data_IF_895958304915
#
_entry.id   IF_895958304915
#
_cell.length_a   1.000
_cell.length_b   1.000
_cell.length_c   1.000
_cell.angle_alpha   90.00
_cell.angle_beta   90.00
_cell.angle_gamma   90.00
#
_symmetry.space_group_name_H-M   'P 1'
#
loop_
_entity.id
_entity.type
_entity.pdbx_description
1 polymer ?
#
# COMPACT_ATOMS: atom_id res chain seq x y z
N UNK A 1 -3.02 -18.72 -11.42
CA UNK A 1 -1.86 -18.41 -11.62
C UNK A 1 -1.85 -17.27 -10.46
N UNK A 2 -0.71 -16.77 -9.85
CA UNK A 2 -0.36 -16.15 -8.81
C UNK A 2 -0.40 -14.71 -9.20
N UNK A 3 0.00 -14.51 -10.32
CA UNK A 3 -0.36 -13.15 -11.42
C UNK A 3 -2.08 -12.42 -10.91
N UNK A 4 -2.64 -13.60 -11.21
CA UNK A 4 -3.84 -13.25 -11.03
C UNK A 4 -4.63 -12.88 -10.01
N UNK A 5 -4.30 -13.74 -8.92
CA UNK A 5 -4.60 -13.39 -7.76
C UNK A 5 -4.43 -12.32 -6.96
N UNK A 6 -2.64 -11.41 -7.39
CA UNK A 6 -2.04 -10.47 -7.30
C UNK A 6 -3.35 -9.28 -7.66
N UNK A 7 -3.79 -9.36 -8.65
CA UNK A 7 -4.02 -8.44 -9.66
C UNK A 7 -5.45 -8.11 -8.88
N UNK A 8 -6.46 -9.40 -8.25
CA UNK A 8 -7.89 -9.80 -7.83
C UNK A 8 -7.58 -8.93 -6.48
N UNK A 9 -6.80 -8.94 -5.40
CA UNK A 9 -6.56 -8.74 -4.47
C UNK A 9 -6.53 -7.08 -4.27
N UNK A 10 -5.63 -6.51 -5.61
CA UNK A 10 -5.61 -5.05 -5.19
C UNK A 10 -7.19 -4.36 -5.74
N UNK A 11 -7.63 -4.83 -6.76
CA UNK A 11 -8.96 -4.38 -7.11
C UNK A 11 -10.36 -4.45 -6.02
N UNK A 12 -9.83 -6.14 -5.63
CA UNK A 12 -10.89 -6.40 -4.25
C UNK A 12 -10.53 -4.92 -3.18
N UNK A 13 -9.00 -4.44 -2.77
CA UNK A 13 -8.91 -2.81 -1.54
C UNK A 13 -9.47 -2.28 -2.86
N UNK A 14 -9.53 -2.16 -3.64
CA UNK A 14 -9.94 -0.40 -4.39
C UNK A 14 -11.64 -0.55 -4.17
N UNK A 15 -12.26 -1.64 -4.42
CA UNK A 15 -13.28 -1.79 -4.26
C UNK A 15 -14.41 -1.52 -3.17
N UNK A 16 -13.29 -1.43 -1.73
CA UNK A 16 -13.48 -1.38 -0.78
C UNK A 16 -13.74 0.50 -0.33
N UNK A 17 -13.09 1.19 -1.18
CA UNK A 17 -13.11 2.45 -1.07
C UNK A 17 -14.25 2.81 -1.43
N UNK A 18 -15.17 3.59 -0.48
CA UNK A 18 -16.59 3.70 -0.92
C UNK A 18 -16.67 5.49 -1.51
N UNK A 19 -15.53 6.06 -1.07
CA UNK A 19 -15.80 7.47 -1.41
C UNK A 19 -14.26 7.61 -2.47
N UNK A 20 -14.26 8.69 -3.54
CA UNK A 20 -13.51 8.99 -4.20
C UNK A 20 -12.50 10.16 -3.84
N UNK A 21 -12.64 10.71 -3.23
CA UNK A 21 -11.43 11.75 -2.53
C UNK A 21 -11.11 10.67 -0.64
N UNK A 22 -9.87 10.64 -1.07
CA UNK A 22 -9.09 9.54 -0.10
C UNK A 22 -8.35 10.46 0.22
N UNK A 23 -7.67 10.43 1.78
CA UNK A 23 -6.58 10.70 2.23
C UNK A 23 -5.37 9.50 2.69
N UNK A 24 -4.30 9.31 2.41
CA UNK A 24 -3.34 8.34 2.29
C UNK A 24 -2.83 8.35 3.50
N UNK A 25 -2.41 7.64 4.03
CA UNK A 25 -1.76 7.08 5.48
C UNK A 25 -0.79 5.96 5.17
N UNK A 26 0.56 6.27 5.38
CA UNK A 26 1.41 4.91 5.09
C UNK A 26 2.57 4.91 5.96
N UNK A 27 2.50 3.99 6.78
CA UNK A 27 3.60 3.64 7.72
C UNK A 27 4.30 2.68 7.09
N UNK A 28 5.92 3.18 7.29
CA UNK A 28 7.04 2.20 6.46
C UNK A 28 7.40 0.98 7.48
N UNK A 29 6.95 1.13 8.64
CA UNK A 29 7.40 -0.20 8.93
C UNK A 29 6.49 -1.24 8.45
N UNK A 30 5.15 -0.95 7.76
CA UNK A 30 4.08 -2.61 7.26
C UNK A 30 4.60 -2.95 6.37
N UNK A 31 6.00 -2.45 5.62
CA UNK A 31 6.69 -2.45 4.27
C UNK A 31 7.87 -3.68 5.33
N UNK A 32 8.00 -5.03 4.40
CA UNK A 32 8.85 -5.47 4.57
C UNK A 32 10.28 -5.18 5.05
N UNK A 33 10.82 -5.59 6.17
CA UNK A 33 12.25 -4.93 6.80
C UNK A 33 13.36 -5.62 5.90
N UNK A 34 13.40 -6.19 4.93
CA UNK A 34 14.33 -6.82 3.99
C UNK A 34 14.45 -5.90 2.81
N UNK A 35 13.40 -5.19 2.61
CA UNK A 35 13.32 -3.55 1.75
C UNK A 35 13.27 -2.05 2.37
N UNK A 36 12.61 -2.14 3.57
CA UNK A 36 12.93 -0.94 4.36
C UNK A 36 13.56 -1.44 5.75
N UNK A 37 14.61 -1.39 6.26
CA UNK A 37 15.25 -1.75 7.44
C UNK A 37 15.31 -1.12 8.65
N UNK A 38 14.80 0.64 7.96
CA UNK A 38 15.57 1.65 8.57
C UNK A 38 13.87 2.23 9.29
N UNK A 39 13.38 1.53 10.15
CA UNK A 39 12.23 1.33 10.89
C UNK A 39 12.24 1.44 12.71
N UNK A 40 11.41 1.99 13.42
CA UNK A 40 11.64 1.91 14.77
C UNK A 40 11.22 0.43 15.23
N UNK A 41 10.37 0.01 14.22
CA UNK A 41 9.42 -0.85 14.60
C UNK A 41 9.70 -2.66 13.53
N UNK A 42 10.63 -3.12 12.95
CA UNK A 42 10.13 -4.04 11.52
C UNK A 42 9.76 -5.12 12.06
N UNK A 43 8.48 -5.39 11.38
CA UNK A 43 7.30 -6.19 11.55
C UNK A 43 7.95 -7.49 10.38
N UNK A 44 8.36 -8.66 10.89
CA UNK A 44 8.97 -9.67 9.63
C UNK A 44 7.04 -10.31 8.77
N UNK A 45 7.05 -10.50 7.60
CA UNK A 45 5.97 -10.87 6.53
C UNK A 45 5.23 -9.71 6.54
N UNK A 46 5.75 -8.48 6.38
CA UNK A 46 5.41 -6.89 6.01
C UNK A 46 4.77 -7.22 4.24
N UNK A 47 4.71 -5.85 3.70
CA UNK A 47 4.04 -6.16 2.71
C UNK A 47 5.20 -6.04 1.78
N UNK A 48 5.00 -6.96 0.45
CA UNK A 48 6.36 -6.86 -0.72
C UNK A 48 6.52 -5.24 -0.92
N UNK A 49 7.94 -4.60 -1.66
CA UNK A 49 7.75 -2.91 -1.96
C UNK A 49 6.90 -3.34 -3.25
N UNK A 50 7.11 -4.10 -4.23
CA UNK A 50 6.18 -4.27 -4.98
C UNK A 50 4.36 -4.22 -4.73
N UNK A 51 4.40 -5.18 -4.19
CA UNK A 51 2.67 -5.05 -3.97
C UNK A 51 1.86 -3.52 -3.45
N UNK A 52 3.33 -3.01 -2.56
CA UNK A 52 2.92 -1.80 -2.00
C UNK A 52 2.91 -0.86 -3.10
N UNK A 53 4.25 -1.04 -3.87
CA UNK A 53 4.15 0.13 -4.75
C UNK A 53 2.98 0.04 -6.13
N UNK A 54 2.68 -1.13 -6.78
CA UNK A 54 1.60 -1.70 -7.50
C UNK A 54 0.16 -0.75 -7.05
N UNK A 55 -0.09 -1.18 -5.55
CA UNK A 55 -1.34 -0.97 -4.73
C UNK A 55 -1.79 1.07 -4.64
N UNK A 56 -0.30 1.31 -4.38
CA UNK A 56 -0.27 2.45 -4.59
C UNK A 56 -0.55 3.57 -5.71
N UNK A 57 -0.48 2.93 -6.65
CA UNK A 57 -0.53 3.40 -8.23
C UNK A 57 -2.26 3.34 -8.40
N UNK A 58 -2.32 1.66 -8.47
CA UNK A 58 -3.72 2.07 -8.48
C UNK A 58 -4.75 2.64 -7.86
N UNK A 59 -4.27 2.81 -6.70
CA UNK A 59 -5.01 4.11 -5.90
C UNK A 59 -5.18 5.47 -6.44
N UNK A 60 -3.94 5.85 -6.45
CA UNK A 60 -4.08 7.46 -7.39
C UNK A 60 -4.15 7.28 -8.76
N UNK A 61 -4.50 6.10 -9.44
CA UNK A 61 -5.12 6.14 -10.28
C UNK A 61 -6.65 6.38 -10.79
N UNK A 62 -7.56 5.36 -9.42
CA UNK A 62 -8.81 5.46 -9.14
C UNK A 62 -9.43 6.40 -8.67
N UNK A 63 -8.93 7.16 -7.67
CA UNK A 63 -8.62 7.86 -6.37
C UNK A 63 -8.60 9.36 -6.58
N UNK A 64 -9.30 10.13 -5.65
CA UNK A 64 -9.06 11.73 -5.61
C UNK A 64 -7.95 11.35 -4.20
N UNK A 65 -6.93 11.59 -4.10
CA UNK A 65 -6.10 11.85 -2.94
C UNK A 65 -5.64 13.51 -3.23
N UNK A 66 -6.65 13.36 -1.81
CA UNK A 66 -6.04 14.49 -1.61
C UNK A 66 -5.21 14.78 -0.87
N UNK A 67 -4.95 14.07 -0.21
CA UNK A 67 -3.40 14.44 0.85
C UNK A 67 -2.97 12.93 1.42
N UNK A 68 -1.61 13.86 1.41
CA UNK A 68 -1.25 12.29 2.06
C UNK A 68 -0.02 12.20 3.03
N UNK A 69 0.03 10.95 4.18
CA UNK A 69 0.79 11.13 4.87
C UNK A 69 2.18 10.03 4.60
N UNK A 70 3.41 10.27 4.92
CA UNK A 70 4.44 9.06 4.54
C UNK A 70 5.12 9.13 6.28
N UNK A 71 4.88 8.14 7.11
CA UNK A 71 5.89 8.10 8.64
C UNK A 71 6.44 7.09 8.69
N UNK A 72 7.35 7.31 9.03
CA UNK A 72 8.63 6.72 8.95
C UNK A 72 8.95 6.64 10.81
N UNK A 73 8.77 6.19 11.49
CA UNK A 73 9.27 6.11 13.26
C UNK A 73 10.68 5.70 12.88
#
# INVERSE_FOLDING_TARGET
NSLIIFFLKIKNILKEIKTDNVYLTLDADGIDPGHMPATGTPVQGGLSWKFTFDLLREVFENKDVVGADIVVE
#
